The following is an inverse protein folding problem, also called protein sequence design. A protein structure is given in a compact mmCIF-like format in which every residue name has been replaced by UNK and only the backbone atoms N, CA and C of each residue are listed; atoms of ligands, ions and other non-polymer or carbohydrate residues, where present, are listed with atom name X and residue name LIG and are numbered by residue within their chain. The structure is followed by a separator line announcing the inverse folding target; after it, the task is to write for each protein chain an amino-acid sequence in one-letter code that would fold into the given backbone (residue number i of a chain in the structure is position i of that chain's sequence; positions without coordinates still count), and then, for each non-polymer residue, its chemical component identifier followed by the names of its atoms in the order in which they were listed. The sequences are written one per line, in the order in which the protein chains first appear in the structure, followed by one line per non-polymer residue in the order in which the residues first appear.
data_IF_416203132457
#
_entry.id   IF_416203132457
#
_cell.length_a   1.000
_cell.length_b   1.000
_cell.length_c   1.000
_cell.angle_alpha   90.00
_cell.angle_beta   90.00
_cell.angle_gamma   90.00
#
_symmetry.space_group_name_H-M   'P 1'
#
loop_
_entity.id
_entity.type
_entity.pdbx_description
1 polymer ?
#
# COMPACT_ATOMS: atom_id res chain seq x y z
N UNK A 1 9.55 -10.08 12.43
CA UNK A 1 9.83 -9.09 10.75
C UNK A 1 8.73 -9.65 10.35
N UNK A 2 8.37 -8.92 9.08
CA UNK A 2 7.42 -9.55 8.05
C UNK A 2 8.20 -10.14 7.23
N UNK A 3 7.17 -11.49 6.25
CA UNK A 3 8.09 -11.80 5.37
C UNK A 3 7.93 -11.17 3.78
N UNK A 4 8.53 -11.52 3.02
CA UNK A 4 8.49 -10.67 1.60
C UNK A 4 8.22 -9.46 1.65
N UNK A 5 7.87 -8.72 2.70
CA UNK A 5 7.43 -7.62 2.62
C UNK A 5 8.28 -6.42 2.52
N UNK A 6 7.87 -5.37 1.25
CA UNK A 6 8.86 -4.40 1.08
C UNK A 6 8.35 -2.91 1.23
N UNK A 7 8.58 -2.30 2.52
CA UNK A 7 8.21 -0.80 2.14
C UNK A 7 8.54 -0.01 0.82
N UNK A 8 7.63 0.77 1.24
CA UNK A 8 7.54 2.12 -0.40
C UNK A 8 8.87 2.87 -0.09
N UNK A 9 10.36 3.12 -0.62
CA UNK A 9 11.04 3.84 -0.80
C UNK A 9 11.17 5.36 -1.71
N UNK A 10 10.19 5.07 -2.60
CA UNK A 10 9.89 6.46 -3.58
C UNK A 10 8.87 7.08 -3.97
N UNK A 11 8.69 8.46 -3.79
CA UNK A 11 7.23 8.95 -4.11
C UNK A 11 7.14 8.23 -5.40
N UNK A 12 5.49 8.06 -5.89
CA UNK A 12 5.11 7.76 -7.26
C UNK A 12 4.30 9.14 -7.77
N UNK A 13 3.98 9.47 -6.36
CA UNK A 13 3.66 11.24 -7.02
C UNK A 13 4.90 12.34 -8.02
N UNK A 14 4.11 13.06 -9.30
CA UNK A 14 5.51 13.81 -10.06
C UNK A 14 4.35 14.58 -10.16
N UNK A 15 3.50 15.08 -9.39
CA UNK A 15 3.13 16.81 -9.12
C UNK A 15 3.81 17.95 -8.73
N UNK A 16 3.31 18.68 -8.91
CA UNK A 16 4.18 19.93 -7.84
C UNK A 16 3.53 19.88 -6.24
N UNK A 17 3.61 20.19 -5.43
CA UNK A 17 3.29 19.86 -4.08
C UNK A 17 2.47 21.71 -3.65
N UNK A 18 1.61 21.59 -3.72
CA UNK A 18 0.52 22.84 -3.44
C UNK A 18 -0.08 23.03 -2.26
N UNK A 19 0.24 24.01 -1.69
CA UNK A 19 -0.89 24.26 -0.39
C UNK A 19 -2.07 24.33 -0.28
N UNK A 20 -2.41 24.66 -1.64
CA UNK A 20 -4.13 24.47 -1.55
C UNK A 20 -4.77 23.77 -1.11
N UNK A 21 -6.06 23.30 -0.56
CA UNK A 21 -6.67 22.17 0.30
C UNK A 21 -7.54 21.88 -1.08
N UNK A 22 -7.89 22.80 -1.99
CA UNK A 22 -8.68 22.60 -2.65
C UNK A 22 -8.54 22.18 -4.33
N UNK A 23 -6.75 21.91 -4.34
CA UNK A 23 -6.01 21.27 -5.31
C UNK A 23 -5.22 19.74 -4.63
N UNK A 24 -5.66 19.57 -3.87
CA UNK A 24 -4.83 18.41 -2.94
C UNK A 24 -5.12 17.36 -3.51
N UNK A 25 -3.93 16.63 -4.11
CA UNK A 25 -4.47 15.20 -4.39
C UNK A 25 -3.71 14.10 -3.55
N UNK A 26 -4.31 12.66 -4.17
CA UNK A 26 -4.24 11.40 -3.21
C UNK A 26 -2.37 11.14 -2.79
N UNK A 27 -1.73 11.79 -3.95
CA UNK A 27 -0.41 11.52 -4.15
C UNK A 27 0.66 12.49 -3.23
N UNK A 28 -0.40 13.58 -3.16
CA UNK A 28 0.49 14.80 -2.14
C UNK A 28 0.57 14.56 -0.69
N UNK A 29 -0.87 13.93 -0.28
CA UNK A 29 -1.21 13.54 1.22
C UNK A 29 -0.67 12.10 1.76
N UNK A 30 -0.57 11.14 0.91
CA UNK A 30 -0.23 10.28 1.04
C UNK A 30 1.46 9.74 1.47
N UNK A 31 1.59 9.72 3.14
CA UNK A 31 2.71 9.50 3.60
C UNK A 31 3.27 8.26 3.64
N UNK A 32 4.64 7.55 3.93
CA UNK A 32 5.08 6.31 4.02
C UNK A 32 5.34 5.65 5.35
N UNK A 33 5.06 4.25 5.40
CA UNK A 33 5.66 4.06 6.59
C UNK A 33 6.22 2.55 6.56
N UNK A 34 6.53 2.52 7.37
CA UNK A 34 7.45 0.87 7.88
C UNK A 34 6.91 0.23 8.43
N UNK A 35 6.38 -1.22 7.97
CA UNK A 35 5.37 -1.64 9.15
C UNK A 35 6.23 -2.46 9.95
N UNK A 36 7.81 -2.87 9.88
CA UNK A 36 8.50 -3.16 10.14
C UNK A 36 9.40 -2.41 11.42
N UNK A 37 8.73 -1.47 11.29
CA UNK A 37 9.46 -0.34 12.47
C UNK A 37 8.82 -0.93 13.89
N UNK A 38 9.40 -1.09 14.72
CA UNK A 38 9.15 -1.73 16.38
C UNK A 38 9.15 -0.49 17.12
N UNK A 39 9.27 0.16 16.98
CA UNK A 39 8.80 1.86 17.66
C UNK A 39 7.42 2.36 17.36
N UNK A 40 6.91 1.94 16.07
CA UNK A 40 5.13 2.05 16.26
C UNK A 40 4.57 1.97 17.02
N UNK A 41 3.96 3.17 17.58
CA UNK A 41 2.50 2.34 18.36
C UNK A 41 0.91 3.19 17.44
N UNK A 42 -0.02 2.25 18.39
CA UNK A 42 -1.13 2.35 17.73
C UNK A 42 -1.49 3.97 17.25
N UNK A 43 -1.94 4.09 16.02
CA UNK A 43 -2.46 5.56 15.57
C UNK A 43 -4.17 5.57 16.04
N UNK A 44 -3.99 6.64 16.58
CA UNK A 44 -5.42 7.49 16.23
C UNK A 44 -6.11 8.14 15.45
N UNK A 45 -7.60 8.08 15.44
CA UNK A 45 -8.25 8.69 14.10
C UNK A 45 -8.42 7.51 13.11
N UNK A 46 -9.00 8.25 12.30
CA UNK A 46 -9.20 7.08 10.56
C UNK A 46 -7.81 7.59 10.28
N UNK A 47 -7.51 5.98 10.11
CA UNK A 47 -5.99 5.94 9.12
C UNK A 47 -5.93 4.46 8.80
N UNK A 48 -5.75 4.94 7.08
CA UNK A 48 -6.00 3.65 6.30
C UNK A 48 -4.68 3.47 5.77
N UNK A 49 -4.35 2.17 5.21
CA UNK A 49 -3.16 2.00 4.64
C UNK A 49 -3.02 1.38 3.34
N UNK A 50 -2.00 1.63 2.25
CA UNK A 50 -1.86 0.89 1.20
C UNK A 50 -1.01 -0.12 1.24
N UNK A 51 -1.30 -1.36 0.56
CA UNK A 51 -0.44 -2.25 0.80
C UNK A 51 -0.46 -3.07 -0.84
N UNK A 52 0.61 -3.05 -1.42
CA UNK A 52 0.51 -3.85 -2.78
C UNK A 52 0.69 -5.54 -2.46
N UNK A 53 -0.25 -6.29 -3.37
CA UNK A 53 0.24 -7.51 -3.58
C UNK A 53 0.53 -8.10 -5.40
N UNK A 54 1.91 -8.33 -5.28
CA UNK A 54 2.43 -8.76 -6.37
C UNK A 54 2.73 -9.75 -6.80
N UNK A 55 1.52 -10.27 -7.38
CA UNK A 55 2.07 -11.73 -7.90
C UNK A 55 1.40 -12.09 -9.45
N UNK A 56 1.74 -12.85 -9.98
CA UNK A 56 0.81 -13.18 -11.16
C UNK A 56 0.31 -14.87 -10.90
N UNK A 57 1.00 -15.50 -10.25
CA UNK A 57 1.06 -16.41 -9.80
C UNK A 57 -0.86 -17.10 -9.32
N UNK A 58 -1.81 -16.31 -9.14
CA UNK A 58 -3.19 -16.76 -9.39
C UNK A 58 -3.83 -16.52 -10.93
N UNK A 59 -3.37 -15.66 -11.43
CA UNK A 59 -3.28 -15.23 -12.75
C UNK A 59 -2.80 -16.53 -13.68
N UNK A 60 -1.58 -17.34 -13.57
CA UNK A 60 -0.80 -18.33 -13.89
C UNK A 60 -1.72 -19.47 -13.71
N UNK A 61 -1.71 -19.73 -12.73
CA UNK A 61 -2.76 -20.80 -12.37
C UNK A 61 -4.01 -21.33 -13.04
N UNK A 62 -4.60 -20.10 -12.96
CA UNK A 62 -5.91 -20.20 -13.65
C UNK A 62 -5.75 -20.01 -15.30
N UNK A 63 -4.80 -20.12 -16.06
CA UNK A 63 -4.50 -19.75 -17.58
C UNK A 63 -4.92 -18.66 -17.63
N UNK A 64 -4.84 -17.38 -17.24
CA UNK A 64 -5.00 -15.53 -17.19
C UNK A 64 -3.68 -15.27 -18.01
N UNK A 65 -3.51 -14.22 -18.32
CA UNK A 65 -3.04 -13.48 -19.09
C UNK A 65 -1.82 -12.69 -17.66
N UNK A 66 -0.69 -13.50 -17.87
CA UNK A 66 0.34 -12.64 -16.64
C UNK A 66 0.20 -11.08 -16.61
N UNK A 67 0.53 -10.93 -15.74
CA UNK A 67 0.63 -8.53 -15.70
C UNK A 67 0.23 -8.37 -14.33
N UNK A 68 -0.36 -9.20 -13.77
CA UNK A 68 -1.29 -8.96 -12.57
C UNK A 68 -0.07 -8.09 -11.04
N UNK A 69 0.91 -8.61 -11.33
CA UNK A 69 2.41 -8.40 -10.59
C UNK A 69 2.43 -6.41 -10.71
N UNK A 70 2.17 -6.33 -12.12
CA UNK A 70 2.69 -4.85 -11.97
C UNK A 70 1.15 -3.92 -11.53
N UNK A 71 0.23 -4.53 -11.20
CA UNK A 71 -1.28 -4.16 -11.07
C UNK A 71 -0.95 -3.04 -9.71
N UNK A 72 -0.13 -3.20 -8.67
CA UNK A 72 0.00 -2.30 -7.49
C UNK A 72 0.38 -0.66 -8.11
N UNK A 73 1.40 -0.88 -8.90
CA UNK A 73 2.39 0.53 -9.46
C UNK A 73 0.92 1.34 -10.46
N UNK A 74 0.75 0.47 -11.20
CA UNK A 74 -0.26 1.45 -12.01
C UNK A 74 -1.59 1.89 -11.28
N UNK A 75 -2.42 0.69 -10.20
CA UNK A 75 -3.21 1.67 -9.40
C UNK A 75 -2.76 2.65 -8.88
N UNK A 76 -1.41 2.95 -8.41
CA UNK A 76 -0.88 3.53 -7.21
C UNK A 76 -1.01 5.05 -7.84
N UNK A 77 0.13 5.02 -9.66
CA UNK A 77 0.00 5.83 -10.46
C UNK A 77 -1.61 6.88 -10.49
N UNK A 78 -2.45 6.13 -10.97
CA UNK A 78 -3.95 6.79 -10.99
C UNK A 78 -4.39 6.88 -9.73
N UNK A 79 -4.55 6.35 -8.99
CA UNK A 79 -4.69 6.89 -7.27
C UNK A 79 -4.00 8.49 -6.97
N UNK A 80 -2.92 8.33 -7.11
CA UNK A 80 -1.96 9.56 -7.13
C UNK A 80 -2.77 10.61 -7.29
N UNK A 81 -3.40 11.24 -8.58
CA UNK A 81 -4.10 11.87 -9.37
C UNK A 81 -5.74 12.12 -8.77
N UNK A 82 -6.24 11.68 -7.88
CA UNK A 82 -7.25 11.47 -7.55
C UNK A 82 -7.35 12.62 -6.55
N UNK A 83 -8.73 13.46 -7.22
CA UNK A 83 -8.43 14.78 -5.54
C UNK A 83 -8.88 14.01 -4.60
N UNK A 84 -8.12 14.48 -3.02
CA UNK A 84 -8.45 14.24 -2.16
C UNK A 84 -9.59 15.32 -1.53
N UNK A 85 -10.63 14.81 -0.76
CA UNK A 85 -11.38 15.45 -0.25
C UNK A 85 -11.86 15.76 1.82
N UNK A 86 -11.11 14.77 2.09
CA UNK A 86 -11.01 14.59 3.40
C UNK A 86 -10.03 15.25 4.42
N UNK A 87 -8.94 16.05 4.01
CA UNK A 87 -8.93 17.38 4.63
C UNK A 87 -7.65 16.62 5.61
N UNK A 88 -7.51 17.07 7.02
CA UNK A 88 -6.55 16.27 7.91
C UNK A 88 -7.32 14.98 8.91
N UNK A 89 -8.76 14.91 8.24
CA UNK A 89 -9.25 14.27 9.46
C UNK A 89 -9.32 12.66 8.88
N UNK A 90 -8.62 11.99 7.91
CA UNK A 90 -8.00 11.24 7.17
C UNK A 90 -7.14 10.91 7.20
N UNK A 91 -5.87 9.81 7.57
CA UNK A 91 -4.83 9.84 7.11
C UNK A 91 -4.32 8.97 6.37
N UNK A 92 -3.53 8.77 5.21
CA UNK A 92 -3.59 7.67 4.46
C UNK A 92 -1.85 7.48 4.50
N UNK A 93 -1.71 6.10 4.79
CA UNK A 93 -0.11 5.54 4.58
C UNK A 93 -0.04 4.72 3.56
N UNK A 94 1.28 4.72 2.77
CA UNK A 94 1.45 3.75 1.52
C UNK A 94 2.94 2.85 2.08
N UNK A 95 2.40 1.76 2.72
CA UNK A 95 3.04 0.96 3.74
C UNK A 95 3.85 -0.33 2.95
N UNK A 96 3.86 -0.13 1.52
CA UNK A 96 4.78 -1.20 0.61
C UNK A 96 3.97 -1.84 -0.17
N UNK A 97 4.26 -3.10 -0.13
CA UNK A 97 4.35 -4.81 -1.17
C UNK A 97 4.43 -5.91 -0.30
N UNK A 98 3.81 -6.67 -0.72
CA UNK A 98 4.05 -8.40 -0.37
C UNK A 98 4.35 -8.34 -2.02
N UNK A 99 5.92 -8.87 -2.04
CA UNK A 99 6.36 -8.98 -3.03
C UNK A 99 7.47 -10.53 -3.07
N UNK A 100 7.46 -11.42 -3.95
CA UNK A 100 8.43 -12.86 -3.91
C UNK A 100 8.17 -13.74 -4.94
N UNK A 101 8.82 -13.71 -6.24
CA UNK A 101 8.32 -14.00 -7.50
C UNK A 101 8.68 -15.74 -7.36
N UNK A 102 9.67 -15.56 -6.15
CA UNK A 102 10.42 -17.46 -6.16
C UNK A 102 9.62 -18.18 -5.12
N UNK A 103 8.56 -17.49 -4.37
CA UNK A 103 7.78 -18.19 -2.81
C UNK A 103 6.25 -18.73 -3.97
N UNK A 104 6.02 -19.55 -3.53
CA UNK A 104 4.73 -19.87 -3.85
C UNK A 104 3.02 -18.78 -3.52
N UNK A 105 2.15 -18.90 -4.07
CA UNK A 105 1.19 -18.10 -3.83
C UNK A 105 0.57 -18.40 -2.28
N UNK A 106 0.63 -19.42 -1.69
CA UNK A 106 0.22 -19.86 -0.59
C UNK A 106 1.19 -19.12 0.42
N UNK A 107 2.02 -18.98 0.17
CA UNK A 107 3.51 -18.15 0.90
C UNK A 107 3.03 -16.53 1.00
N UNK A 108 2.90 -16.04 -0.24
CA UNK A 108 2.55 -14.67 -0.59
C UNK A 108 1.41 -14.41 0.14
N UNK A 109 0.11 -15.37 0.27
CA UNK A 109 -1.02 -15.37 0.89
C UNK A 109 -0.78 -15.40 2.36
N UNK A 110 0.47 -16.21 3.06
CA UNK A 110 0.11 -15.84 4.42
C UNK A 110 1.21 -14.67 4.58
N UNK A 111 2.13 -14.21 3.95
CA UNK A 111 3.12 -13.18 4.20
C UNK A 111 2.15 -11.51 4.25
N UNK A 112 1.15 -11.69 3.26
CA UNK A 112 -0.09 -10.85 3.04
C UNK A 112 -0.79 -10.78 4.38
N UNK A 113 -1.27 -11.65 5.31
CA UNK A 113 -1.83 -11.75 6.21
C UNK A 113 -1.04 -11.28 7.54
N UNK A 114 0.33 -12.05 7.88
CA UNK A 114 0.63 -11.14 8.91
C UNK A 114 1.12 -9.34 8.65
N UNK A 115 1.16 -8.92 7.21
CA UNK A 115 0.89 -7.75 7.24
C UNK A 115 -0.27 -7.32 7.90
N UNK A 116 -1.43 -7.61 7.24
CA UNK A 116 -2.91 -7.15 7.75
C UNK A 116 -2.92 -7.12 8.93
N UNK A 117 -2.27 -8.50 9.59
CA UNK A 117 -2.76 -8.51 11.07
C UNK A 117 -2.16 -7.31 11.33
N UNK A 118 -0.67 -6.88 11.84
CA UNK A 118 0.60 -6.26 12.16
C UNK A 118 -0.89 -4.65 11.79
N UNK A 119 -1.38 -4.09 10.38
CA UNK A 119 -1.72 -3.29 10.26
C UNK A 119 -3.41 -2.75 11.04
N UNK A 120 -3.39 -4.22 11.63
CA UNK A 120 -4.68 -3.95 12.30
C UNK A 120 -4.21 -3.55 13.71
N UNK A 121 -3.42 -3.94 14.22
CA UNK A 121 -2.42 -3.78 15.50
C UNK A 121 -2.19 -2.58 15.89
N UNK A 122 -2.00 -1.62 14.64
CA UNK A 122 -1.25 -0.59 14.66
C UNK A 122 -2.98 0.17 14.44
N UNK A 123 -4.29 0.03 14.29
CA UNK A 123 -5.05 0.76 13.99
C UNK A 123 -5.34 1.62 12.64
N UNK A 124 -4.51 0.83 11.68
CA UNK A 124 -5.24 0.77 10.52
C UNK A 124 -5.97 0.12 9.32
N UNK A 125 -6.32 0.61 8.54
CA UNK A 125 -7.60 0.32 7.66
C UNK A 125 -6.55 -0.21 6.48
N UNK A 126 -7.11 -1.68 6.37
CA UNK A 126 -5.77 -1.54 4.73
C UNK A 126 -6.92 -1.46 3.85
N UNK A 127 -6.03 -1.22 2.88
CA UNK A 127 -6.47 -1.26 0.85
C UNK A 127 -5.76 -2.24 0.67
N UNK A 128 -6.10 -2.79 -0.05
CA UNK A 128 -4.64 -3.83 -0.92
C UNK A 128 -5.40 -3.78 -2.20
N UNK A 129 -4.27 -3.66 -2.85
CA UNK A 129 -4.16 -3.33 -4.24
C UNK A 129 -3.55 -4.54 -5.12
#
# INVERSE_FOLDING_TARGET
MLTNYYPMTYSYYQGSIEDNPYTAKWGMVTKFLDLNDETLTPFEGMTFGIIGFKSDKGVYINNGRVGAVEGPTAIRSQIAKLPWHWGTNVTVYDVGNIDGPNHSLEELQESLSQAIQRMYQLGIQPIVL
#
